data_IF_729810896655
#
_entry.id   IF_729810896655
#
_cell.length_a   1.000
_cell.length_b   1.000
_cell.length_c   1.000
_cell.angle_alpha   90.00
_cell.angle_beta   90.00
_cell.angle_gamma   90.00
#
_symmetry.space_group_name_H-M   'P 1'
#
loop_
_entity.id
_entity.type
_entity.pdbx_description
1 polymer ?
#
# COMPACT_ATOMS: atom_id res chain seq x y z
N UNK A 1 -16.28 3.90 -7.44
CA UNK A 1 -16.37 3.20 -5.82
C UNK A 1 -16.35 1.93 -5.72
N UNK A 2 -15.66 1.89 -4.78
CA UNK A 2 -15.00 0.58 -3.95
C UNK A 2 -14.48 0.47 -2.16
N UNK A 3 -14.16 -0.37 -1.96
CA UNK A 3 -13.84 -0.43 -0.33
C UNK A 3 -12.00 -0.51 -0.42
N UNK A 4 -11.47 -0.15 0.36
CA UNK A 4 -9.67 -0.17 0.88
C UNK A 4 -9.55 0.13 1.92
N UNK A 5 -9.10 -1.52 2.67
CA UNK A 5 -7.91 -0.83 3.40
C UNK A 5 -6.47 -0.44 3.29
N UNK A 6 -6.21 0.65 4.34
CA UNK A 6 -5.21 1.86 3.83
C UNK A 6 -4.20 1.68 4.81
N UNK A 7 -2.60 1.68 4.14
CA UNK A 7 -1.58 1.32 4.97
C UNK A 7 -1.14 2.88 4.52
N UNK A 8 -1.23 4.13 5.08
CA UNK A 8 -0.24 5.44 4.53
C UNK A 8 -0.99 6.65 5.18
N UNK A 9 -0.41 7.92 4.85
CA UNK A 9 -0.70 8.94 5.55
C UNK A 9 -2.04 9.66 4.90
N UNK A 10 -2.37 10.55 5.65
CA UNK A 10 -3.42 11.38 5.29
C UNK A 10 -3.84 11.85 3.66
N UNK A 11 -2.54 12.11 3.13
CA UNK A 11 -2.45 12.29 1.51
C UNK A 11 -3.39 11.58 1.10
N UNK A 12 -2.57 10.25 1.34
CA UNK A 12 -3.15 8.90 0.67
C UNK A 12 -4.65 8.45 0.85
N UNK A 13 -5.43 8.26 2.12
CA UNK A 13 -6.52 8.54 2.30
C UNK A 13 -7.57 9.55 1.98
N UNK A 14 -6.89 10.66 1.70
CA UNK A 14 -7.72 11.45 1.47
C UNK A 14 -8.19 11.67 0.07
N UNK A 15 -6.87 11.27 -0.64
CA UNK A 15 -7.27 10.92 -2.59
C UNK A 15 -8.06 10.46 -2.21
N UNK A 16 -8.01 9.28 -1.88
CA UNK A 16 -9.05 7.58 -1.89
C UNK A 16 -10.53 8.00 -2.23
N UNK A 17 -10.46 9.00 -0.95
CA UNK A 17 -12.43 9.18 -0.63
C UNK A 17 -12.62 10.23 -1.25
N UNK A 18 -12.00 11.29 -2.05
CA UNK A 18 -11.78 11.80 -3.21
C UNK A 18 -12.52 11.41 -4.36
N UNK A 19 -12.02 10.15 -4.91
CA UNK A 19 -12.20 9.95 -5.61
C UNK A 19 -13.72 8.78 -5.34
N UNK A 20 -14.59 9.04 -3.97
CA UNK A 20 -15.36 7.67 -3.53
C UNK A 20 -15.26 6.48 -3.37
N UNK A 21 -14.10 6.51 -2.71
CA UNK A 21 -13.84 4.96 -2.25
C UNK A 21 -14.20 5.00 -0.49
N UNK A 22 -14.81 4.02 -0.07
CA UNK A 22 -14.75 3.72 1.26
C UNK A 22 -13.47 3.20 2.26
N UNK A 23 -13.00 3.63 3.16
CA UNK A 23 -12.13 3.27 3.96
C UNK A 23 -12.58 2.41 4.86
N UNK A 24 -12.42 0.57 4.91
CA UNK A 24 -12.89 -0.27 5.63
C UNK A 24 -11.53 -1.12 6.05
N UNK A 25 -11.72 -1.98 7.28
CA UNK A 25 -10.94 -2.68 7.44
C UNK A 25 -11.53 -4.44 7.56
N UNK A 26 -12.54 -4.31 7.26
CA UNK A 26 -13.97 -5.24 7.05
C UNK A 26 -14.11 -5.71 5.64
N UNK A 27 -13.73 -6.99 4.77
CA UNK A 27 -13.56 -7.54 3.73
C UNK A 27 -13.57 -6.14 2.60
N UNK A 28 -12.54 -6.08 2.21
CA UNK A 28 -12.17 -4.77 1.40
C UNK A 28 -11.90 -5.04 0.14
N UNK A 29 -12.32 -4.90 -0.80
CA UNK A 29 -12.03 -4.67 -2.27
C UNK A 29 -10.16 -4.97 -2.58
N UNK A 30 -9.95 -3.82 -1.99
CA UNK A 30 -8.18 -3.65 -2.17
C UNK A 30 -7.56 -3.22 -0.85
N UNK A 31 -6.10 -3.91 -0.50
CA UNK A 31 -5.36 -3.38 0.24
C UNK A 31 -4.32 -2.38 -0.40
N UNK A 32 -4.22 -1.10 -0.26
CA UNK A 32 -3.15 -0.11 -0.60
C UNK A 32 -2.26 0.01 0.67
N UNK A 33 -0.94 -0.44 0.04
CA UNK A 33 0.33 0.47 0.75
C UNK A 33 1.03 1.42 -0.03
N UNK A 34 0.95 2.55 1.21
CA UNK A 34 1.92 3.63 0.59
C UNK A 34 2.83 3.95 1.92
N UNK A 35 3.12 5.45 1.33
CA UNK A 35 4.69 5.71 2.20
C UNK A 35 3.89 6.21 3.75
N UNK A 36 4.70 5.76 5.06
CA UNK A 36 3.76 5.91 6.00
C UNK A 36 4.87 6.39 6.78
N UNK A 37 4.85 7.23 8.06
CA UNK A 37 6.38 7.04 8.98
C UNK A 37 6.67 5.91 10.17
N UNK A 38 5.30 5.58 10.25
CA UNK A 38 5.21 4.32 11.31
C UNK A 38 4.12 2.87 10.81
N UNK A 39 4.57 1.84 10.40
CA UNK A 39 4.02 0.35 10.35
C UNK A 39 3.81 0.01 11.78
N UNK A 40 3.08 -0.44 12.41
CA UNK A 40 2.69 -1.06 13.02
C UNK A 40 2.53 -2.91 12.78
N UNK A 41 2.91 -3.57 13.12
CA UNK A 41 2.69 -5.16 13.18
C UNK A 41 1.96 -5.48 13.27
N UNK A 42 1.02 -4.90 13.79
CA UNK A 42 -0.98 -5.16 13.67
C UNK A 42 -1.16 -4.67 12.23
N UNK A 43 -1.02 -3.52 11.56
CA UNK A 43 -1.94 -3.21 10.59
C UNK A 43 -1.05 -4.29 9.20
N UNK A 44 0.39 -4.84 9.54
CA UNK A 44 0.19 -5.65 8.42
C UNK A 44 0.09 -6.68 8.53
N UNK A 45 -0.09 -7.39 9.78
CA UNK A 45 -0.74 -8.66 9.54
C UNK A 45 -2.05 -8.70 9.46
N UNK A 46 -3.05 -7.43 9.87
CA UNK A 46 -4.23 -7.73 8.94
C UNK A 46 -4.20 -7.17 7.50
N UNK A 47 -3.19 -6.44 6.96
CA UNK A 47 -3.09 -6.60 5.37
C UNK A 47 -2.87 -7.63 5.21
N UNK A 48 -1.83 -9.20 5.76
CA UNK A 48 -1.78 -10.65 5.26
C UNK A 48 -2.94 -11.07 5.17
N UNK A 49 -3.66 -10.72 5.59
CA UNK A 49 -4.88 -11.22 6.13
C UNK A 49 -6.11 -10.95 5.35
N UNK A 50 -6.15 -9.83 4.99
CA UNK A 50 -7.09 -9.16 3.86
C UNK A 50 -6.54 -9.80 2.56
N UNK A 51 -5.10 -9.76 2.00
CA UNK A 51 -4.74 -9.86 0.88
C UNK A 51 -5.21 -11.53 0.98
N UNK A 52 -4.97 -12.43 2.02
CA UNK A 52 -5.31 -13.81 1.87
C UNK A 52 -6.23 -14.44 1.54
N UNK A 53 -7.43 -13.49 2.09
CA UNK A 53 -9.14 -13.15 1.69
C UNK A 53 -9.69 -13.31 0.75
N UNK A 54 -8.83 -12.50 -0.22
CA UNK A 54 -8.88 -12.10 -1.89
C UNK A 54 -8.39 -10.48 -2.01
N UNK A 55 -8.54 -10.21 -0.94
CA UNK A 55 -8.53 -8.15 -1.60
C UNK A 55 -7.60 -8.17 -2.01
N UNK A 56 -7.23 -7.16 -3.39
CA UNK A 56 -6.26 -7.33 -4.59
C UNK A 56 -5.00 -6.20 -3.88
N UNK A 57 -3.95 -6.53 -3.75
CA UNK A 57 -2.78 -5.93 -3.35
C UNK A 57 -2.48 -5.06 -4.21
N UNK A 58 -2.03 -3.72 -3.94
CA UNK A 58 -1.61 -2.30 -4.16
C UNK A 58 -0.71 -1.71 -3.54
N UNK A 59 0.23 -1.24 -4.20
CA UNK A 59 1.18 -0.43 -3.69
C UNK A 59 1.51 0.89 -4.48
N UNK A 60 1.94 2.02 -3.88
CA UNK A 60 2.36 3.14 -4.23
C UNK A 60 3.40 3.78 -4.98
N UNK A 61 4.49 3.11 -4.86
CA UNK A 61 5.65 3.35 -5.62
C UNK A 61 6.81 1.59 -5.04
N UNK A 62 7.38 1.74 -6.33
CA UNK A 62 8.19 0.33 -5.79
C UNK A 62 9.46 0.27 -5.15
N UNK A 63 9.97 1.20 -4.69
CA UNK A 63 11.10 2.37 -4.30
C UNK A 63 11.56 1.37 -3.04
N UNK A 64 12.24 0.51 -2.81
CA UNK A 64 12.99 -0.36 -1.83
C UNK A 64 13.51 0.47 -0.26
N UNK A 65 14.36 1.39 -0.53
CA UNK A 65 14.33 2.40 0.34
C UNK A 65 14.49 3.90 0.08
N UNK A 66 14.01 4.77 0.90
CA UNK A 66 14.03 6.42 0.85
C UNK A 66 15.44 6.98 1.23
N UNK A 67 15.86 8.23 1.35
CA UNK A 67 16.92 8.87 1.99
C UNK A 67 16.62 9.24 3.57
N UNK A 68 17.47 9.24 4.07
CA UNK A 68 17.54 10.26 5.37
C UNK A 68 18.69 10.39 5.85
N UNK A 69 18.96 11.39 6.81
CA UNK A 69 20.48 11.98 7.60
C UNK A 69 20.76 10.61 8.18
N UNK A 70 20.06 9.77 8.83
CA UNK A 70 21.18 8.47 9.55
C UNK A 70 21.13 7.23 8.20
N UNK A 71 20.80 7.36 7.16
CA UNK A 71 21.43 6.14 6.49
C UNK A 71 19.82 5.98 5.41
N UNK A 72 19.57 4.92 4.83
CA UNK A 72 18.63 4.63 3.97
C UNK A 72 17.37 4.11 4.62
N UNK A 73 16.18 4.21 5.22
CA UNK A 73 14.85 4.15 5.19
C UNK A 73 14.26 2.74 4.63
N UNK A 74 13.70 1.84 5.17
CA UNK A 74 12.54 1.46 4.25
C UNK A 74 11.48 1.96 3.69
N UNK A 75 11.30 2.21 2.15
CA UNK A 75 10.70 2.74 1.46
C UNK A 75 9.16 1.43 1.07
N UNK A 76 8.16 2.12 0.29
CA UNK A 76 6.69 1.30 0.00
C UNK A 76 7.26 -0.15 0.00
N UNK A 77 8.26 -0.14 -1.01
CA UNK A 77 8.80 -1.69 -2.25
C UNK A 77 9.37 -2.38 -1.14
N UNK A 78 9.75 -1.84 0.09
CA UNK A 78 10.39 -3.26 0.77
C UNK A 78 9.43 -3.84 1.68
N UNK A 79 8.32 -2.99 2.18
CA UNK A 79 7.32 -3.36 3.03
C UNK A 79 6.17 -4.14 2.08
N UNK A 80 6.29 -3.80 0.95
CA UNK A 80 5.51 -4.38 -0.03
C UNK A 80 6.42 -5.79 -0.42
N UNK A 81 7.51 -6.02 -0.63
CA UNK A 81 7.97 -7.49 -0.68
C UNK A 81 7.81 -8.43 0.46
N UNK A 82 8.05 -7.50 2.10
CA UNK A 82 7.38 -8.05 3.28
C UNK A 82 6.21 -9.18 3.12
N UNK A 83 5.57 -8.17 2.64
CA UNK A 83 3.33 -8.75 2.47
C UNK A 83 3.51 -9.50 1.29
N UNK A 84 4.27 -9.44 0.52
CA UNK A 84 4.81 -10.34 -0.69
C UNK A 84 5.08 -12.07 -0.48
N UNK A 85 5.97 -11.63 0.24
CA UNK A 85 6.67 -12.86 0.85
C UNK A 85 5.61 -13.78 1.85
N UNK A 86 4.91 -12.89 2.74
CA UNK A 86 3.89 -13.79 3.33
C UNK A 86 2.79 -14.12 3.11
N UNK A 87 2.38 -14.01 1.77
CA UNK A 87 1.32 -13.91 1.38
C UNK A 87 1.86 -14.77 -0.27
N UNK A 88 2.90 -15.04 -0.89
CA UNK A 88 2.68 -15.30 -1.97
C UNK A 88 2.04 -14.57 -3.22
N UNK A 89 1.15 -13.04 -3.08
CA UNK A 89 0.57 -12.23 -3.71
C UNK A 89 1.86 -10.71 -4.34
N UNK A 90 2.05 -10.81 -5.61
CA UNK A 90 2.62 -9.48 -5.85
C UNK A 90 1.39 -8.41 -5.86
N UNK A 91 1.97 -7.56 -5.49
CA UNK A 91 0.85 -6.03 -5.72
C UNK A 91 1.41 -5.28 -6.76
N UNK A 92 0.21 -5.05 -7.49
CA UNK A 92 0.01 -4.31 -8.56
C UNK A 92 0.60 -2.41 -8.03
N UNK A 93 1.33 -2.08 -8.44
CA UNK A 93 2.08 -0.48 -8.80
C UNK A 93 1.60 0.31 -9.49
N UNK A 94 1.22 1.51 -8.33
CA UNK A 94 0.42 2.28 -8.87
C UNK A 94 1.62 3.40 -10.00
N UNK A 95 2.57 3.44 -9.06
CA UNK A 95 3.39 4.35 -8.86
C UNK A 95 4.62 4.47 -10.39
N UNK A 96 5.02 5.64 -11.00
CA UNK A 96 6.28 5.43 -12.16
C UNK A 96 7.16 4.24 -11.65
N UNK A 97 6.94 3.07 -12.94
CA UNK A 97 7.14 3.60 -14.42
C UNK A 97 5.96 3.26 -14.99
N UNK A 98 4.63 3.21 -14.18
CA UNK A 98 3.21 2.86 -14.38
C UNK A 98 3.11 3.53 -15.11
N UNK A 99 2.77 3.20 -16.36
CA UNK A 99 1.73 4.10 -18.15
C UNK A 99 1.08 5.25 -17.51
N UNK A 100 0.29 4.70 -16.58
CA UNK A 100 -1.30 5.38 -15.87
C UNK A 100 -0.22 6.45 -15.34
N UNK A 101 0.77 6.45 -14.55
CA UNK A 101 0.85 8.05 -13.82
C UNK A 101 1.90 8.92 -14.98
N UNK A 102 2.37 8.76 -16.26
CA UNK A 102 3.30 9.04 -17.00
C UNK A 102 2.32 10.09 -17.95
N UNK A 103 0.76 9.71 -17.76
CA UNK A 103 0.01 11.07 -18.18
C UNK A 103 -0.46 11.96 -17.66
N UNK A 104 0.22 13.44 -18.38
CA UNK A 104 0.45 14.63 -17.85
C UNK A 104 -1.38 15.17 -18.35
#
# INVERSE_FOLDING_TARGET
GGTAYVIGEAGLTTALHDIGYVLTDHDPDYVVLGETRTYSFEALTKAIRLINAGARFICTNPDETGPSAEGPLPATGSVAALITKATGKEPYFAGKPNPLMMRT
#
